data_IF_427731332050
#
_entry.id   IF_427731332050
#
_cell.length_a   1.000
_cell.length_b   1.000
_cell.length_c   1.000
_cell.angle_alpha   90.00
_cell.angle_beta   90.00
_cell.angle_gamma   90.00
#
_symmetry.space_group_name_H-M   'P 1'
#
loop_
_entity.id
_entity.type
_entity.pdbx_description
1 polymer ?
#
# COMPACT_ATOMS: atom_id res chain seq x y z
N UNK A 1 4.91 16.80 12.79
CA UNK A 1 4.89 16.58 11.00
C UNK A 1 4.96 14.80 11.32
N UNK A 2 4.70 14.36 10.46
CA UNK A 2 4.82 12.90 10.25
C UNK A 2 5.79 13.41 8.80
N UNK A 3 7.07 12.82 8.67
CA UNK A 3 7.75 12.82 7.57
C UNK A 3 6.96 11.53 6.68
N UNK A 4 7.11 12.00 5.55
CA UNK A 4 6.63 11.06 4.48
C UNK A 4 7.49 9.84 4.26
N UNK A 5 7.71 8.60 3.31
CA UNK A 5 9.00 8.07 3.64
C UNK A 5 8.57 7.53 1.75
N UNK A 6 9.80 7.38 1.30
CA UNK A 6 9.43 7.02 -0.15
C UNK A 6 10.70 6.08 -0.42
N UNK A 7 10.19 5.22 -1.40
CA UNK A 7 11.55 4.19 -2.13
C UNK A 7 11.73 4.71 -3.61
N UNK A 8 13.41 4.44 -3.36
CA UNK A 8 13.89 4.94 -4.70
C UNK A 8 14.42 3.52 -5.46
N UNK A 9 14.42 3.34 -6.68
CA UNK A 9 14.45 2.35 -7.34
C UNK A 9 15.29 2.23 -8.39
N UNK A 10 16.09 1.44 -8.68
CA UNK A 10 17.34 1.66 -9.92
C UNK A 10 17.54 0.59 -10.61
N UNK A 11 17.46 0.39 -11.82
CA UNK A 11 17.89 -0.80 -12.23
C UNK A 11 19.02 -0.32 -13.55
N UNK A 12 20.23 -0.94 -13.01
CA UNK A 12 21.09 -0.79 -13.32
C UNK A 12 21.70 -1.27 -15.19
N UNK A 13 21.00 -2.15 -15.09
CA UNK A 13 21.41 -2.73 -16.51
C UNK A 13 20.82 -2.00 -17.62
N UNK A 14 19.34 -1.62 -17.45
CA UNK A 14 18.32 -0.74 -18.14
C UNK A 14 18.72 0.92 -17.98
N UNK A 15 19.60 1.19 -16.96
CA UNK A 15 19.69 2.83 -17.03
C UNK A 15 18.77 3.48 -16.54
N UNK A 16 17.74 2.58 -15.96
CA UNK A 16 16.27 3.51 -15.41
C UNK A 16 16.22 3.90 -13.87
N UNK A 17 15.38 4.38 -13.68
CA UNK A 17 14.86 5.14 -12.24
C UNK A 17 13.50 4.87 -11.95
N UNK A 18 13.09 4.59 -10.54
CA UNK A 18 11.67 5.48 -9.94
C UNK A 18 11.50 5.42 -8.62
N UNK A 19 10.44 6.05 -8.39
CA UNK A 19 10.41 6.92 -7.21
C UNK A 19 9.16 6.75 -6.54
N UNK A 20 8.73 5.99 -5.89
CA UNK A 20 7.69 5.50 -5.02
C UNK A 20 6.99 5.80 -4.23
N UNK A 21 6.37 6.89 -3.95
CA UNK A 21 5.36 7.01 -2.35
C UNK A 21 4.40 8.77 -2.73
N UNK A 22 4.22 9.09 -1.36
CA UNK A 22 4.41 8.27 0.07
C UNK A 22 3.91 7.28 0.20
N UNK A 23 4.85 6.10 1.22
CA UNK A 23 4.56 4.70 1.36
C UNK A 23 4.31 4.70 2.72
N UNK A 24 3.56 3.92 3.35
CA UNK A 24 3.43 3.49 5.02
C UNK A 24 5.00 3.05 5.34
N UNK A 25 5.41 3.54 6.45
CA UNK A 25 6.86 2.57 7.18
C UNK A 25 6.69 1.03 7.53
N UNK A 26 5.29 0.47 7.67
CA UNK A 26 5.14 -0.90 7.20
C UNK A 26 5.77 -1.74 6.50
N UNK A 27 5.26 -0.93 4.94
CA UNK A 27 5.51 -1.60 3.82
C UNK A 27 6.90 -1.37 3.33
N UNK A 28 8.13 -0.48 3.63
CA UNK A 28 8.79 -0.21 3.24
C UNK A 28 9.81 -1.48 3.17
N UNK A 29 9.76 -2.49 3.76
CA UNK A 29 10.37 -3.74 4.24
C UNK A 29 10.24 -4.89 2.83
N UNK A 30 8.94 -4.42 2.68
CA UNK A 30 8.39 -5.67 1.24
C UNK A 30 8.93 -4.97 -0.26
N UNK A 31 9.49 -3.20 -0.03
CA UNK A 31 10.12 -3.24 -1.56
C UNK A 31 12.08 -3.38 -1.18
N UNK A 32 12.44 -3.44 -0.10
CA UNK A 32 13.76 -3.57 0.23
C UNK A 32 14.07 -5.04 -0.05
N UNK A 33 12.86 -6.55 0.83
CA UNK A 33 13.42 -7.38 0.52
C UNK A 33 12.87 -7.73 -1.13
N UNK A 34 12.23 -7.09 -1.45
CA UNK A 34 12.05 -7.61 -3.04
C UNK A 34 13.04 -6.69 -4.09
N UNK A 35 13.96 -5.92 -3.25
CA UNK A 35 15.46 -5.54 -4.17
C UNK A 35 16.22 -6.79 -4.03
N UNK A 36 16.17 -7.39 -2.59
CA UNK A 36 17.44 -8.25 -2.53
C UNK A 36 16.87 -9.92 -2.99
N UNK A 37 16.13 -9.72 -3.56
CA UNK A 37 15.81 -11.08 -3.94
C UNK A 37 16.27 -11.05 -5.75
N UNK A 38 15.79 -9.67 -6.22
CA UNK A 38 15.99 -9.37 -7.37
C UNK A 38 17.99 -9.11 -7.94
N UNK A 39 18.31 -9.24 -6.47
CA UNK A 39 19.54 -8.89 -6.38
C UNK A 39 20.38 -10.26 -6.07
N UNK A 40 19.65 -11.15 -5.29
CA UNK A 40 20.27 -12.15 -5.14
C UNK A 40 20.05 -13.31 -6.46
N UNK A 41 18.83 -12.48 -7.19
CA UNK A 41 18.67 -13.60 -8.55
C UNK A 41 19.63 -13.04 -9.89
N UNK A 42 20.70 -12.31 -9.38
CA UNK A 42 21.52 -11.60 -10.38
C UNK A 42 20.89 -10.46 -11.65
N UNK A 43 20.28 -9.33 -10.70
CA UNK A 43 19.39 -8.53 -11.38
C UNK A 43 20.43 -7.35 -10.97
N UNK A 44 20.76 -6.67 -11.55
CA UNK A 44 21.45 -4.87 -10.87
C UNK A 44 20.64 -3.67 -10.18
N UNK A 45 20.16 -4.45 -9.61
CA UNK A 45 18.54 -3.60 -9.08
C UNK A 45 19.11 -3.20 -7.73
N UNK A 46 19.21 -1.41 -7.02
CA UNK A 46 19.39 -0.75 -6.29
C UNK A 46 17.85 -0.23 -5.58
N UNK A 47 17.58 -0.79 -4.23
CA UNK A 47 16.45 0.10 -3.56
C UNK A 47 17.18 0.39 -2.30
N UNK A 48 16.36 1.34 -1.95
CA UNK A 48 16.67 2.37 -1.07
C UNK A 48 15.65 3.69 -0.96
N UNK A 49 14.95 3.05 0.56
CA UNK A 49 14.20 3.75 1.35
C UNK A 49 14.43 5.37 2.08
N UNK A 50 13.71 6.60 1.93
CA UNK A 50 14.21 7.77 2.41
C UNK A 50 13.07 9.02 2.41
N UNK A 51 13.43 9.54 3.37
CA UNK A 51 12.54 10.64 3.69
C UNK A 51 12.14 11.61 2.93
N UNK A 52 11.02 12.08 2.56
CA UNK A 52 10.55 13.13 1.47
C UNK A 52 11.26 14.39 1.55
N UNK A 53 12.14 14.95 2.51
CA UNK A 53 13.13 16.02 2.40
C UNK A 53 14.36 15.63 1.17
N UNK A 54 14.74 14.28 1.28
CA UNK A 54 15.64 13.81 0.10
C UNK A 54 15.48 13.86 -1.21
N UNK A 55 14.36 13.76 -1.59
CA UNK A 55 13.10 13.57 -2.48
C UNK A 55 13.71 14.24 -4.21
N UNK A 56 14.47 15.62 -3.89
CA UNK A 56 14.81 16.64 -4.70
C UNK A 56 16.19 15.61 -5.24
N UNK A 57 17.38 15.29 -3.86
CA UNK A 57 18.14 14.86 -4.01
C UNK A 57 18.39 13.68 -5.01
N UNK A 58 17.32 12.84 -4.40
CA UNK A 58 17.27 11.56 -5.52
C UNK A 58 17.19 11.40 -6.84
N UNK A 59 16.50 12.76 -7.13
CA UNK A 59 15.73 13.03 -8.67
C UNK A 59 17.23 14.08 -9.38
N UNK A 60 18.09 14.67 -8.37
CA UNK A 60 19.03 15.09 -9.34
C UNK A 60 20.16 14.21 -9.10
N UNK A 61 20.15 13.60 -8.53
CA UNK A 61 21.39 12.62 -8.28
C UNK A 61 21.06 11.32 -9.45
N UNK A 62 19.62 11.15 -10.01
CA UNK A 62 19.59 9.84 -11.06
C UNK A 62 19.69 10.55 -11.90
N UNK A 63 19.47 11.79 -12.39
CA UNK A 63 19.80 12.58 -13.69
C UNK A 63 21.40 13.03 -14.04
N UNK A 64 22.01 13.00 -13.13
CA UNK A 64 23.61 13.29 -12.69
C UNK A 64 23.96 12.01 -13.50
N UNK A 65 23.68 10.87 -12.97
CA UNK A 65 23.52 9.37 -13.97
C UNK A 65 23.06 8.84 -15.13
N UNK A 66 22.65 10.26 -15.60
CA UNK A 66 21.70 9.92 -16.91
C UNK A 66 21.10 8.60 -16.79
N UNK A 67 20.62 8.46 -15.90
CA UNK A 67 18.90 7.43 -15.19
C UNK A 67 17.87 8.16 -16.18
N UNK A 68 16.82 7.83 -16.77
CA UNK A 68 15.79 7.80 -17.34
C UNK A 68 14.72 7.41 -16.10
N UNK A 69 13.31 8.24 -16.28
CA UNK A 69 12.79 7.98 -14.99
C UNK A 69 11.24 7.27 -15.78
N UNK A 70 11.18 5.90 -15.23
CA UNK A 70 10.08 5.59 -15.49
C UNK A 70 8.87 4.36 -14.78
N UNK A 71 8.28 4.17 -14.90
CA UNK A 71 7.23 3.40 -14.26
C UNK A 71 7.81 2.29 -13.08
N UNK A 72 7.45 2.61 -11.53
CA UNK A 72 8.22 1.18 -11.19
C UNK A 72 8.30 -0.37 -11.76
N UNK A 73 6.84 -0.50 -12.11
CA UNK A 73 6.64 -1.64 -12.84
C UNK A 73 7.63 -2.52 -14.07
N UNK A 74 7.99 -1.19 -14.79
CA UNK A 74 8.94 -1.63 -15.47
C UNK A 74 10.25 -1.90 -14.69
N UNK A 75 10.70 -1.81 -13.86
CA UNK A 75 11.73 -2.14 -13.19
C UNK A 75 11.63 -3.08 -11.91
N UNK A 76 10.37 -3.68 -11.27
CA UNK A 76 10.00 -4.24 -10.06
C UNK A 76 8.55 -4.44 -10.20
N UNK A 77 8.39 -5.59 -10.26
CA UNK A 77 6.77 -5.89 -9.53
C UNK A 77 6.52 -5.49 -8.94
N UNK A 78 5.48 -4.89 -8.56
CA UNK A 78 5.64 -4.18 -6.98
C UNK A 78 5.13 -5.28 -6.25
N UNK A 79 5.79 -5.11 -4.83
CA UNK A 79 5.99 -6.49 -3.80
C UNK A 79 4.65 -6.61 -3.31
N UNK A 80 3.87 -6.17 -3.18
CA UNK A 80 2.52 -5.97 -2.99
C UNK A 80 1.14 -5.68 -4.27
N UNK A 81 0.22 -6.20 -4.03
CA UNK A 81 -1.05 -5.59 -5.08
C UNK A 81 -1.34 -4.15 -4.86
N UNK A 82 -0.92 -3.00 -4.71
CA UNK A 82 -1.15 -1.89 -4.11
C UNK A 82 -2.39 -1.45 -4.41
N UNK A 83 -3.38 -2.00 -5.45
CA UNK A 83 -5.30 -2.01 -5.23
C UNK A 83 -5.52 -2.56 -3.87
N UNK A 84 -4.37 -2.81 -2.83
CA UNK A 84 -4.52 -3.13 -1.42
C UNK A 84 -4.15 -1.93 -0.43
N UNK A 85 -3.78 -0.62 -0.63
CA UNK A 85 -3.93 0.40 -0.10
C UNK A 85 -4.94 1.40 0.07
N UNK A 86 -4.48 2.08 0.75
CA UNK A 86 -6.58 2.97 0.97
C UNK A 86 -6.05 4.67 0.73
N UNK A 87 -6.71 5.12 -0.26
CA UNK A 87 -6.05 6.46 -1.24
C UNK A 87 -6.70 7.21 -0.41
N UNK A 88 -8.03 6.60 0.34
CA UNK A 88 -8.93 7.74 0.82
C UNK A 88 -8.27 8.90 1.90
N UNK A 89 -8.76 9.89 2.37
CA UNK A 89 -8.55 10.66 3.54
C UNK A 89 -9.68 10.42 4.32
N UNK A 90 -8.63 10.11 5.45
CA UNK A 90 -9.39 9.19 6.63
C UNK A 90 -10.52 10.58 8.01
N UNK A 91 -11.78 10.03 7.45
CA UNK A 91 -12.86 10.93 8.87
C UNK A 91 -12.16 10.58 10.16
N UNK A 92 -12.05 11.87 10.94
CA UNK A 92 -11.71 11.87 12.07
C UNK A 92 -12.32 10.66 12.94
N UNK A 93 -13.40 9.68 12.83
CA UNK A 93 -13.91 8.22 13.74
C UNK A 93 -12.76 7.54 13.11
N UNK A 94 -12.34 7.40 11.84
CA UNK A 94 -11.18 6.55 11.64
C UNK A 94 -9.90 6.66 11.30
N UNK A 95 -9.51 7.71 12.01
CA UNK A 95 -7.91 8.43 11.82
C UNK A 95 -7.11 7.30 12.57
N UNK A 96 -7.19 6.74 13.62
CA UNK A 96 -6.56 6.11 14.38
C UNK A 96 -6.30 4.44 14.38
N UNK A 97 -7.50 4.14 12.43
CA UNK A 97 -7.41 2.62 12.33
C UNK A 97 -6.55 2.64 11.24
N UNK A 98 -5.85 1.07 11.27
CA UNK A 98 -4.66 0.19 10.15
C UNK A 98 -5.09 0.59 8.92
N UNK A 99 -4.79 1.41 7.98
CA UNK A 99 -5.55 1.59 6.79
C UNK A 99 -5.36 0.45 6.08
N UNK A 100 -4.30 -0.51 5.85
CA UNK A 100 -3.79 -1.97 5.52
C UNK A 100 -4.78 -3.11 5.90
N UNK A 101 -6.09 -2.48 6.84
CA UNK A 101 -7.32 -3.47 7.52
C UNK A 101 -8.34 -2.89 6.97
N UNK A 102 -8.63 -1.33 6.26
CA UNK A 102 -9.43 -0.59 6.27
C UNK A 102 -10.38 -1.07 4.45
N UNK A 103 -11.81 -0.99 4.61
CA UNK A 103 -12.90 -1.21 4.31
C UNK A 103 -13.88 -0.39 3.76
N UNK A 104 -14.76 0.09 2.92
CA UNK A 104 -15.97 0.38 3.01
C UNK A 104 -16.87 -0.65 3.06
N UNK A 105 -17.79 -0.52 4.02
CA UNK A 105 -19.32 -1.51 3.94
C UNK A 105 -20.42 -0.55 4.47
N UNK A 106 -21.68 -1.27 3.57
CA UNK A 106 -22.98 -0.57 4.53
C UNK A 106 -23.30 -1.04 5.71
N UNK A 107 -23.64 -0.67 6.51
CA UNK A 107 -23.57 -0.74 8.44
C UNK A 107 -24.51 -1.04 8.78
N UNK A 108 -25.05 -2.58 8.91
CA UNK A 108 -26.58 -2.99 9.06
C UNK A 108 -26.71 -2.70 10.31
N UNK A 109 -26.01 -2.11 11.28
CA UNK A 109 -26.02 -1.62 12.83
C UNK A 109 -26.57 -0.06 12.74
N UNK A 110 -25.64 0.25 13.85
CA UNK A 110 -26.67 1.54 14.18
C UNK A 110 -26.48 2.82 12.87
N UNK A 111 -25.28 2.83 12.00
CA UNK A 111 -25.25 3.72 11.27
C UNK A 111 -25.99 3.54 10.33
N UNK A 112 -26.77 2.29 9.30
CA UNK A 112 -27.31 1.84 8.73
C UNK A 112 -26.90 2.95 6.67
N UNK A 113 -26.20 2.76 6.72
CA UNK A 113 -24.98 3.45 5.66
C UNK A 113 -23.67 3.02 5.38
N UNK A 114 -23.30 3.61 4.82
CA UNK A 114 -21.50 3.06 4.42
C UNK A 114 -20.84 3.71 4.71
N UNK A 115 -20.32 3.24 5.63
CA UNK A 115 -18.68 3.86 6.40
C UNK A 115 -17.98 2.83 6.34
N UNK A 116 -16.56 3.43 6.96
CA UNK A 116 -15.29 3.00 6.99
C UNK A 116 -15.66 1.83 8.20
N UNK A 117 -14.46 0.49 7.89
CA UNK A 117 -14.59 -0.64 9.05
C UNK A 117 -13.04 -1.41 8.84
N UNK A 118 -12.89 -1.79 9.86
CA UNK A 118 -11.44 -2.51 9.98
C UNK A 118 -11.46 -3.60 10.19
N UNK A 119 -11.42 -4.68 9.21
CA UNK A 119 -11.34 -6.16 8.90
C UNK A 119 -10.23 -6.56 10.15
N UNK A 120 -10.13 -8.03 10.75
CA UNK A 120 -9.48 -8.71 11.26
C UNK A 120 -8.34 -8.89 10.89
N UNK A 121 -7.96 -9.27 9.77
CA UNK A 121 -6.84 -9.13 8.80
C UNK A 121 -6.44 -7.67 8.04
N UNK A 122 -5.15 -8.22 7.64
CA UNK A 122 -5.00 -7.18 6.39
C UNK A 122 -6.12 -7.30 5.47
N UNK A 123 -6.30 -6.81 4.35
CA UNK A 123 -6.95 -6.66 3.45
C UNK A 123 -6.70 -7.28 1.96
N UNK A 124 -7.07 -8.27 1.90
CA UNK A 124 -6.78 -9.65 0.95
C UNK A 124 -6.56 -9.16 -0.51
N UNK A 125 -7.68 -7.86 -0.86
CA UNK A 125 -7.71 -7.40 -2.10
C UNK A 125 -9.60 -8.18 -2.59
N UNK A 126 -9.88 -7.63 -3.49
CA UNK A 126 -11.69 -7.69 -3.38
C UNK A 126 -12.22 -9.39 -4.09
N UNK A 127 -11.07 -9.66 -4.67
CA UNK A 127 -11.17 -11.10 -5.35
C UNK A 127 -11.61 -11.92 -4.43
N UNK A 128 -10.37 -11.99 -3.14
CA UNK A 128 -10.25 -12.51 -2.24
C UNK A 128 -11.33 -12.56 -1.13
N UNK A 129 -12.17 -11.46 -1.54
CA UNK A 129 -12.78 -10.86 -0.16
C UNK A 129 -14.39 -11.58 -1.21
N UNK A 130 -14.33 -11.37 -1.91
CA UNK A 130 -15.89 -12.19 -2.85
C UNK A 130 -15.57 -13.57 -2.72
N UNK A 131 -14.80 -14.57 -2.68
CA UNK A 131 -14.42 -15.70 -2.81
C UNK A 131 -14.34 -16.28 -1.56
N UNK A 132 -13.96 -15.50 -0.54
CA UNK A 132 -14.34 -16.25 1.20
C UNK A 132 -15.68 -16.33 1.28
N UNK A 133 -15.45 -17.89 2.32
CA UNK A 133 -16.83 -18.06 2.97
C UNK A 133 -17.69 -17.19 3.92
N UNK A 134 -18.76 -17.04 4.17
CA UNK A 134 -19.03 -16.42 5.12
C UNK A 134 -18.66 -16.12 6.82
N UNK A 135 -18.12 -15.58 7.22
CA UNK A 135 -17.51 -15.39 8.25
C UNK A 135 -16.26 -15.65 8.46
N UNK A 136 -15.65 -16.03 7.37
CA UNK A 136 -14.24 -16.07 7.30
C UNK A 136 -13.33 -14.54 7.63
N UNK A 137 -14.02 -13.62 6.97
CA UNK A 137 -13.65 -11.76 7.52
C UNK A 137 -14.83 -11.65 8.22
N UNK A 138 -14.03 -10.66 9.22
CA UNK A 138 -14.76 -9.95 10.55
C UNK A 138 -14.46 -8.65 9.81
N UNK A 139 -15.67 -7.34 9.74
CA UNK A 139 -15.24 -6.00 9.87
C UNK A 139 -16.22 -5.11 10.60
N UNK A 140 -14.92 -5.00 11.25
CA UNK A 140 -15.31 -3.88 12.41
C UNK A 140 -15.99 -2.02 12.41
N UNK A 141 -17.13 -2.05 12.42
CA UNK A 141 -17.44 -0.75 11.53
C UNK A 141 -16.95 0.36 12.79
N UNK A 142 -16.37 1.50 12.24
CA UNK A 142 -15.46 2.64 12.80
C UNK A 142 -16.18 3.62 14.05
N UNK A 143 -17.78 3.68 13.47
CA UNK A 143 -18.22 4.59 14.11
C UNK A 143 -19.51 3.75 14.84
N UNK A 144 -19.62 2.76 14.74
CA UNK A 144 -20.58 2.14 15.93
C UNK A 144 -20.18 0.61 16.40
N UNK A 145 -19.37 0.32 16.15
CA UNK A 145 -18.37 -1.16 16.08
C UNK A 145 -19.28 -2.26 16.42
N UNK A 146 -20.41 -2.16 15.55
CA UNK A 146 -21.18 -3.58 14.97
C UNK A 146 -20.50 -4.31 14.11
N UNK A 147 -20.16 -5.61 14.37
CA UNK A 147 -19.57 -6.04 13.33
C UNK A 147 -20.06 -7.14 12.25
N UNK A 148 -19.80 -6.97 11.21
CA UNK A 148 -20.02 -7.53 9.72
C UNK A 148 -19.69 -8.79 9.41
N UNK A 149 -20.25 -9.72 9.16
CA UNK A 149 -19.51 -11.32 8.55
C UNK A 149 -19.56 -11.69 7.19
N UNK A 150 -20.88 -10.55 6.41
CA UNK A 150 -21.02 -10.49 4.72
C UNK A 150 -20.32 -10.03 4.41
N UNK A 151 -19.33 -10.43 3.50
CA UNK A 151 -18.02 -9.56 2.92
C UNK A 151 -18.31 -9.47 1.37
N UNK A 152 -19.93 -9.94 1.17
CA UNK A 152 -19.98 -9.80 -0.30
C UNK A 152 -19.95 -8.34 -1.09
N UNK A 153 -20.05 -7.39 -0.66
CA UNK A 153 -19.93 -6.10 -0.79
C UNK A 153 -19.49 -5.37 -0.08
N UNK A 154 -17.64 -5.77 0.50
CA UNK A 154 -17.74 -4.82 0.79
C UNK A 154 -15.66 -4.61 0.11
N UNK A 155 -15.41 -3.39 -0.10
CA UNK A 155 -14.66 -2.79 -0.98
C UNK A 155 -13.63 -1.47 -0.87
N UNK A 156 -13.07 -1.54 -1.08
CA UNK A 156 -11.65 -0.47 -0.50
C UNK A 156 -11.75 0.89 -2.18
N UNK A 157 -11.68 1.80 -2.14
CA UNK A 157 -10.74 2.84 -3.04
C UNK A 157 -9.78 3.15 -2.86
#
# INVERSE_FOLDING_TARGET
MKKDLYIYLQDGDQGVYSIIGPVAHEFANDWLTKGNDARSAGHNIKVVDFWGDELQEYHEQAKSQGLSEVDSLDILDSPRDSSVDYKGNLPKYAQDSARNKLIKLLCKGKCRKTVLAELNVPYPGREQLKKAPMGQYKARCLKCNSVAQDNYNWYRD
#
